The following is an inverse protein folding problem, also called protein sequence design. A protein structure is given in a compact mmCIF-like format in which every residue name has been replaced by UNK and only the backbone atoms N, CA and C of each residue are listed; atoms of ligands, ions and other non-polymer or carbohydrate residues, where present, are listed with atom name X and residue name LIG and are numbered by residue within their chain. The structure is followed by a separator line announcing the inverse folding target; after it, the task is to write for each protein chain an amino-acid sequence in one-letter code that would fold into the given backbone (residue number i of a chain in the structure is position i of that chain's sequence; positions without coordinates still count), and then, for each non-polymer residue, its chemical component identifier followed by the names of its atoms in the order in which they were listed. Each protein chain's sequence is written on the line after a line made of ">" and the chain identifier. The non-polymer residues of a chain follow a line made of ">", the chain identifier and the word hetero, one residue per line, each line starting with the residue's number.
data_IF_824621038617
#
_entry.id   IF_824621038617
#
_cell.length_a   1.000
_cell.length_b   1.000
_cell.length_c   1.000
_cell.angle_alpha   90.00
_cell.angle_beta   90.00
_cell.angle_gamma   90.00
#
_symmetry.space_group_name_H-M   'P 1'
#
loop_
_entity.id
_entity.type
_entity.pdbx_description
1 polymer ?
#
# COMPACT_ATOMS: atom_id res chain seq x y z
N UNK A 1 14.97 7.79 2.76
CA UNK A 1 15.08 7.06 1.22
C UNK A 1 13.31 7.12 1.23
N UNK A 2 12.92 7.11 -0.21
CA UNK A 2 11.86 7.54 -0.28
C UNK A 2 11.20 5.85 -0.12
N UNK A 3 9.81 6.30 0.69
CA UNK A 3 9.10 4.70 0.43
C UNK A 3 8.38 4.43 -0.60
N UNK A 4 8.18 3.43 -0.73
CA UNK A 4 7.78 3.10 -1.97
C UNK A 4 7.37 1.73 -1.77
N UNK A 5 5.94 1.42 -2.70
CA UNK A 5 5.22 0.07 -2.50
C UNK A 5 4.88 -0.41 -3.51
N UNK A 6 4.62 -1.95 -3.75
CA UNK A 6 4.03 -2.73 -4.83
C UNK A 6 2.96 -3.54 -4.36
N UNK A 7 1.59 -3.72 -5.23
CA UNK A 7 0.73 -5.17 -5.02
C UNK A 7 1.36 -5.97 -5.88
N UNK A 8 1.92 -7.37 -5.49
CA UNK A 8 2.38 -8.46 -6.60
C UNK A 8 1.61 -9.54 -5.77
N UNK A 9 1.35 -10.72 -6.47
CA UNK A 9 0.82 -11.81 -6.13
C UNK A 9 1.63 -12.54 -5.74
N UNK A 10 0.87 -13.42 -4.22
CA UNK A 10 2.25 -14.52 -3.31
C UNK A 10 1.26 -15.38 -3.56
N UNK A 11 1.49 -16.97 -3.95
CA UNK A 11 0.90 -17.64 -3.78
C UNK A 11 -0.91 -18.24 -4.08
N UNK A 12 -0.70 -17.02 -5.08
CA UNK A 12 -2.59 -16.29 -5.73
C UNK A 12 -3.28 -15.72 -4.84
N UNK A 13 -2.51 -15.12 -4.03
CA UNK A 13 -2.79 -13.98 -2.84
C UNK A 13 -2.39 -12.83 -3.29
N UNK A 14 -3.38 -11.60 -3.39
CA UNK A 14 -2.47 -10.21 -3.63
C UNK A 14 -1.73 -10.03 -2.12
N UNK A 15 -0.35 -9.54 -2.06
CA UNK A 15 0.28 -9.23 -1.63
C UNK A 15 0.63 -7.31 -1.49
N UNK A 16 0.60 -6.43 -0.48
CA UNK A 16 1.39 -5.51 -0.64
C UNK A 16 3.17 -5.49 0.09
N UNK A 17 4.10 -4.95 -0.75
CA UNK A 17 5.38 -5.06 -0.42
C UNK A 17 5.93 -3.98 -0.70
N UNK A 18 6.62 -3.40 0.49
CA UNK A 18 7.52 -2.43 0.56
C UNK A 18 8.66 -2.15 -0.14
N UNK A 19 9.59 -1.77 -1.09
CA UNK A 19 10.69 -1.52 -1.63
C UNK A 19 11.46 -1.73 -0.56
N UNK A 20 12.82 -2.06 -0.96
CA UNK A 20 14.18 -2.14 -0.24
C UNK A 20 15.62 -2.43 -0.97
N UNK A 21 16.63 -2.57 -0.32
CA UNK A 21 17.88 -2.64 -1.32
C UNK A 21 18.03 -3.90 -1.81
N UNK A 22 17.66 -4.97 -1.51
CA UNK A 22 17.88 -6.26 -1.87
C UNK A 22 16.53 -6.96 -2.36
N UNK A 23 14.98 -7.21 -1.44
CA UNK A 23 14.64 -7.83 -1.61
C UNK A 23 13.58 -7.26 -1.09
N UNK A 24 12.45 -6.24 -1.84
CA UNK A 24 11.32 -6.34 -1.16
C UNK A 24 10.71 -6.85 -0.02
N UNK A 25 9.86 -5.75 1.17
CA UNK A 25 9.71 -6.82 2.63
C UNK A 25 7.90 -6.65 2.34
N UNK A 26 7.70 -8.28 2.54
CA UNK A 26 5.87 -8.55 2.31
C UNK A 26 5.68 -7.89 3.66
N UNK A 27 4.73 -6.76 3.36
CA UNK A 27 3.79 -6.38 4.49
C UNK A 27 2.31 -6.98 4.53
N UNK A 28 2.47 -8.44 4.38
CA UNK A 28 1.36 -9.18 4.17
C UNK A 28 0.13 -9.08 2.98
N UNK A 29 -0.38 -10.18 3.30
CA UNK A 29 -2.00 -10.77 2.66
C UNK A 29 -2.72 -9.28 2.54
N UNK A 30 -3.37 -8.85 1.25
CA UNK A 30 -4.50 -8.19 1.57
C UNK A 30 -5.76 -8.83 1.12
N UNK A 31 -6.57 -7.72 1.98
CA UNK A 31 -8.00 -8.63 1.99
C UNK A 31 -9.18 -7.25 1.72
N UNK A 32 -10.12 -7.43 1.42
CA UNK A 32 -11.27 -6.70 0.81
C UNK A 32 -11.97 -6.41 2.13
N UNK A 33 -11.82 -5.35 2.64
CA UNK A 33 -12.97 -4.94 3.62
C UNK A 33 -14.50 -4.53 3.39
N UNK A 34 -15.62 -5.06 4.03
CA UNK A 34 -17.01 -4.23 3.71
C UNK A 34 -17.17 -3.52 2.89
N UNK A 35 -16.21 -2.10 3.40
CA UNK A 35 -16.14 -0.54 3.05
C UNK A 35 -15.40 -0.76 1.74
N UNK A 36 -14.69 -1.58 1.38
CA UNK A 36 -13.93 -1.76 0.34
C UNK A 36 -12.50 -1.33 0.07
N UNK A 37 -12.14 -0.74 1.35
CA UNK A 37 -11.02 -0.67 1.71
C UNK A 37 -9.74 -1.78 1.43
N UNK A 38 -8.52 -1.75 1.24
CA UNK A 38 -7.98 -3.12 1.42
C UNK A 38 -6.90 -2.89 2.70
N UNK A 39 -7.34 -4.28 3.52
CA UNK A 39 -6.22 -4.33 4.83
C UNK A 39 -5.31 -5.32 4.73
N UNK A 40 -4.08 -5.53 5.40
CA UNK A 40 -3.34 -6.28 5.77
C UNK A 40 -3.44 -7.21 7.28
N UNK A 41 -3.51 -8.50 7.46
CA UNK A 41 -3.88 -8.70 8.47
C UNK A 41 -2.52 -10.35 9.03
N UNK A 42 -1.69 -8.94 9.97
CA UNK A 42 -0.58 -9.75 10.42
C UNK A 42 -0.63 -9.36 11.79
N UNK A 43 -0.52 -10.50 12.56
CA UNK A 43 -0.40 -10.67 14.19
C UNK A 43 0.69 -9.92 15.22
N UNK A 44 2.06 -10.09 14.66
CA UNK A 44 3.10 -9.71 14.83
C UNK A 44 4.32 -8.64 14.20
N UNK A 45 3.20 -7.76 13.29
CA UNK A 45 3.93 -6.84 12.38
C UNK A 45 2.94 -6.02 12.04
N UNK A 46 3.36 -5.05 11.43
CA UNK A 46 2.43 -3.61 10.84
C UNK A 46 1.30 -4.32 10.49
N UNK A 47 0.70 -3.88 10.24
CA UNK A 47 -1.16 -3.41 9.47
C UNK A 47 -0.94 -2.00 8.53
N UNK A 48 -1.68 -2.71 7.58
CA UNK A 48 -1.42 -1.16 6.71
C UNK A 48 -3.53 -1.53 5.63
N UNK A 49 -4.23 -0.24 6.36
CA UNK A 49 -5.44 0.19 5.67
C UNK A 49 -5.16 1.07 4.75
N UNK A 50 -5.65 0.42 3.34
CA UNK A 50 -5.50 1.51 1.89
C UNK A 50 -6.87 2.02 1.26
N UNK A 51 -7.21 2.87 1.44
CA UNK A 51 -8.74 3.41 1.09
C UNK A 51 -8.22 3.70 -0.14
N UNK A 52 -8.85 3.71 -1.05
CA UNK A 52 -8.96 4.43 -2.70
C UNK A 52 -9.56 5.79 -2.25
N UNK A 53 -8.42 6.07 -3.32
CA UNK A 53 -9.28 8.11 -3.15
C UNK A 53 -8.83 8.48 -4.52
N UNK A 54 -8.75 7.35 -5.75
CA UNK A 54 -8.54 8.12 -6.87
C UNK A 54 -9.59 8.41 -7.43
N UNK A 55 -9.50 10.01 -7.48
CA UNK A 55 -10.97 11.14 -8.05
C UNK A 55 -11.02 10.63 -9.94
N UNK A 56 -12.08 11.45 -9.91
CA UNK A 56 -12.11 10.88 -11.58
C UNK A 56 -11.11 11.66 -12.55
N UNK A 57 -10.57 12.60 -11.58
CA UNK A 57 -9.46 13.85 -12.61
C UNK A 57 -8.25 13.11 -11.72
N UNK A 58 -7.75 12.34 -11.19
CA UNK A 58 -6.54 12.20 -10.28
C UNK A 58 -5.71 11.94 -11.15
N UNK A 59 -4.26 12.18 -11.37
CA UNK A 59 -2.91 11.59 -12.17
C UNK A 59 -2.59 10.15 -11.44
N UNK A 60 -3.76 9.42 -11.54
CA UNK A 60 -3.26 7.51 -11.70
C UNK A 60 -4.04 7.21 -10.41
N UNK A 61 -3.93 5.85 -10.20
CA UNK A 61 -4.07 5.21 -9.03
C UNK A 61 -3.58 5.96 -7.18
N UNK A 62 -4.41 6.07 -6.32
CA UNK A 62 -4.09 6.99 -5.14
C UNK A 62 -4.35 6.16 -3.88
N UNK A 63 -3.84 5.71 -3.32
CA UNK A 63 -4.54 5.30 -1.32
C UNK A 63 -4.39 5.94 -0.73
N UNK A 64 -5.19 6.41 0.40
CA UNK A 64 -5.01 6.74 1.50
C UNK A 64 -4.36 5.52 2.47
N UNK A 65 -3.28 5.45 2.65
CA UNK A 65 -2.61 4.77 3.64
C UNK A 65 -2.80 5.09 5.09
N UNK A 66 -3.30 4.13 6.23
CA UNK A 66 -3.20 4.05 7.47
C UNK A 66 -2.39 2.72 8.07
N UNK A 67 -1.59 3.08 8.76
CA UNK A 67 -0.37 2.36 8.54
C UNK A 67 -1.09 1.76 11.02
N UNK A 68 -0.72 0.42 10.97
CA UNK A 68 -1.12 0.45 12.22
C UNK A 68 -0.70 1.55 14.01
N UNK A 69 0.21 1.49 13.64
CA UNK A 69 0.95 3.08 14.33
C UNK A 69 0.57 4.21 14.92
N UNK A 70 -0.67 4.24 13.82
CA UNK A 70 -1.36 5.80 13.84
C UNK A 70 -0.87 6.33 12.63
N UNK A 71 0.50 6.22 11.68
CA UNK A 71 0.39 7.20 10.63
C UNK A 71 -0.44 6.67 9.45
N UNK A 72 -0.22 7.99 9.06
CA UNK A 72 -1.28 8.20 7.56
C UNK A 72 -0.45 8.52 6.86
N UNK A 73 -0.63 8.44 5.52
CA UNK A 73 0.25 9.04 4.08
C UNK A 73 -0.72 8.61 2.91
N UNK A 74 -0.50 9.16 1.92
CA UNK A 74 -0.45 8.60 0.74
C UNK A 74 -0.01 8.01 -0.46
N UNK A 75 -0.13 6.49 -0.62
CA UNK A 75 0.19 6.20 -1.87
C UNK A 75 0.06 6.45 -3.30
N UNK A 76 0.91 7.04 -4.15
CA UNK A 76 0.55 7.05 -5.78
C UNK A 76 1.06 6.94 -6.61
N UNK A 77 0.00 6.20 -7.61
CA UNK A 77 1.28 5.26 -8.53
C UNK A 77 2.05 5.71 -9.46
N UNK A 78 3.20 5.49 -9.54
CA UNK A 78 3.68 6.16 -10.50
C UNK A 78 3.51 5.37 -11.97
N UNK A 79 3.99 6.38 -13.24
CA UNK A 79 3.27 6.45 -14.37
C UNK A 79 2.98 5.33 -14.87
N UNK A 80 4.99 4.38 -15.32
CA UNK A 80 5.73 3.51 -15.64
C UNK A 80 6.20 2.56 -14.88
N UNK A 81 5.60 2.16 -13.44
CA UNK A 81 6.31 1.71 -12.70
C UNK A 81 5.29 0.54 -11.60
N UNK A 82 5.63 -0.31 -11.49
CA UNK A 82 5.04 -1.22 -10.48
C UNK A 82 4.36 -0.70 -9.00
N UNK A 83 5.66 0.01 -8.89
CA UNK A 83 5.54 1.03 -7.58
C UNK A 83 4.39 2.32 -7.28
N UNK A 84 4.08 2.29 -6.27
CA UNK A 84 3.68 3.78 -5.79
C UNK A 84 4.62 4.62 -4.47
N UNK A 85 4.57 5.57 -4.69
CA UNK A 85 5.56 6.09 -3.97
C UNK A 85 4.40 6.59 -2.69
N UNK A 86 5.10 6.50 -1.98
CA UNK A 86 4.10 6.82 -0.37
C UNK A 86 5.01 8.42 0.17
N UNK A 87 3.80 9.02 0.57
CA UNK A 87 4.35 10.56 1.21
C UNK A 87 3.61 10.31 2.58
N UNK A 88 4.31 10.78 3.71
CA UNK A 88 3.59 10.61 4.79
C UNK A 88 3.18 12.27 4.90
N UNK A 89 1.59 12.24 5.93
CA UNK A 89 0.89 13.15 6.35
C UNK A 89 1.94 13.88 7.55
N UNK A 90 1.96 15.28 7.00
CA UNK A 90 2.38 15.72 8.58
C UNK A 90 0.96 16.19 9.21
#
# INVERSE_FOLDING_TARGET
>A
MEEMYKFDIKKGEIHLFRKARFVDDDCGKLSKTFTGKLKTHNFFSMNYTLEDISGFFSEGEKYKVTKSDGEEGIMTKCYRSEYYKYEKCE
#
